data_IF_398628442572
#
_entry.id   IF_398628442572
#
_cell.length_a   1.000
_cell.length_b   1.000
_cell.length_c   1.000
_cell.angle_alpha   90.00
_cell.angle_beta   90.00
_cell.angle_gamma   90.00
#
_symmetry.space_group_name_H-M   'P 1'
#
loop_
_entity.id
_entity.type
_entity.pdbx_description
1 polymer ?
#
# COMPACT_ATOMS: atom_id res chain seq x y z
N UNK A 1 15.92 -1.19 -35.60
CA UNK A 1 15.80 -1.59 -33.98
C UNK A 1 16.34 0.22 -33.29
N UNK A 2 15.24 0.26 -32.78
CA UNK A 2 15.19 1.49 -31.52
C UNK A 2 16.32 1.04 -30.55
N UNK A 3 17.77 2.04 -30.12
CA UNK A 3 18.41 1.74 -28.89
C UNK A 3 18.38 2.69 -28.15
N UNK A 4 18.40 2.50 -26.65
CA UNK A 4 18.66 3.50 -25.73
C UNK A 4 19.33 4.68 -26.07
N UNK A 5 20.25 4.59 -26.93
CA UNK A 5 20.56 6.22 -27.44
C UNK A 5 19.74 6.94 -28.17
N UNK A 6 18.98 6.42 -28.90
CA UNK A 6 17.50 6.80 -29.98
C UNK A 6 16.87 7.59 -29.09
N UNK A 7 16.43 7.22 -27.40
CA UNK A 7 15.47 8.05 -26.95
C UNK A 7 16.00 8.92 -25.75
N UNK A 8 17.50 8.49 -25.72
CA UNK A 8 18.32 9.37 -25.11
C UNK A 8 18.33 10.76 -25.84
N UNK A 9 18.85 10.14 -27.05
CA UNK A 9 19.05 11.65 -27.78
C UNK A 9 17.82 12.92 -28.05
N UNK A 10 16.52 12.01 -27.46
CA UNK A 10 14.99 12.55 -27.35
C UNK A 10 15.07 13.81 -26.02
N UNK A 11 15.61 12.47 -24.60
CA UNK A 11 15.26 12.80 -23.76
C UNK A 11 16.69 12.89 -23.10
N UNK A 12 17.09 13.68 -23.01
CA UNK A 12 19.12 14.01 -22.42
C UNK A 12 19.22 13.66 -21.06
N UNK A 13 17.51 13.86 -20.25
CA UNK A 13 17.55 14.13 -18.67
C UNK A 13 17.86 12.39 -18.53
N UNK A 14 17.24 11.06 -19.18
CA UNK A 14 17.45 9.86 -19.08
C UNK A 14 18.97 9.62 -18.78
N UNK A 15 19.72 9.73 -19.77
CA UNK A 15 21.04 9.95 -19.18
C UNK A 15 21.57 10.23 -17.78
N UNK A 16 20.66 11.21 -16.94
CA UNK A 16 20.99 11.24 -15.92
C UNK A 16 20.10 10.67 -14.92
N UNK A 17 19.30 9.99 -15.34
CA UNK A 17 18.19 9.34 -14.55
C UNK A 17 18.83 7.84 -14.03
N UNK A 18 20.10 6.95 -15.10
CA UNK A 18 20.62 6.01 -14.78
C UNK A 18 21.25 6.31 -13.37
N UNK A 19 21.53 5.14 -12.82
CA UNK A 19 21.18 5.51 -11.39
C UNK A 19 21.91 6.06 -10.36
N UNK A 20 21.77 7.27 -10.63
CA UNK A 20 22.93 7.94 -9.99
C UNK A 20 21.76 8.65 -8.06
N UNK A 21 19.98 8.14 -8.53
CA UNK A 21 19.30 8.45 -7.67
C UNK A 21 18.91 7.38 -6.74
N UNK A 22 19.52 5.85 -7.06
CA UNK A 22 19.28 5.13 -5.93
C UNK A 22 20.25 5.47 -4.68
N UNK A 23 21.08 6.14 -4.50
CA UNK A 23 21.78 6.13 -3.56
C UNK A 23 21.23 7.10 -2.36
N UNK A 24 20.32 8.12 -2.99
CA UNK A 24 20.01 9.20 -2.02
C UNK A 24 18.46 9.49 -1.50
N UNK A 25 17.50 8.30 -2.11
CA UNK A 25 16.30 8.58 -1.71
C UNK A 25 16.40 7.81 -0.68
N UNK A 26 16.03 8.49 0.55
CA UNK A 26 15.60 7.58 1.86
C UNK A 26 14.67 6.29 1.23
N UNK A 27 13.80 5.57 1.70
CA UNK A 27 12.90 4.69 1.30
C UNK A 27 12.03 5.66 1.03
N UNK A 28 11.24 5.75 -0.12
CA UNK A 28 10.00 6.57 0.25
C UNK A 28 8.71 5.41 0.96
N UNK A 29 8.58 5.97 2.34
CA UNK A 29 7.53 5.41 3.04
C UNK A 29 6.39 5.62 2.44
N UNK A 30 5.90 5.44 1.27
CA UNK A 30 5.12 5.45 0.89
C UNK A 30 3.81 5.69 1.85
N UNK A 31 3.13 6.27 1.73
CA UNK A 31 2.19 7.37 2.99
C UNK A 31 1.43 6.37 3.34
N UNK A 32 2.29 5.85 5.12
CA UNK A 32 1.97 4.74 5.62
C UNK A 32 2.30 4.69 7.50
N UNK A 33 1.69 5.72 8.01
CA UNK A 33 1.09 5.99 9.01
C UNK A 33 -0.27 5.20 9.08
N UNK A 34 -0.20 4.32 8.82
CA UNK A 34 -1.17 3.24 9.22
C UNK A 34 -1.00 3.21 10.83
N UNK A 35 -1.85 4.16 11.49
CA UNK A 35 -1.85 4.07 13.05
C UNK A 35 -2.35 2.29 13.01
N UNK A 36 -0.75 2.01 13.66
CA UNK A 36 -0.91 0.41 14.32
C UNK A 36 -2.30 0.18 15.37
N UNK A 37 -3.46 -0.19 14.35
CA UNK A 37 -5.15 -0.31 14.64
C UNK A 37 -4.37 -1.34 16.15
N UNK A 38 -4.29 -1.00 17.18
CA UNK A 38 -4.57 -1.44 18.39
C UNK A 38 -5.64 -2.09 18.64
N UNK A 39 -5.78 -3.39 18.09
CA UNK A 39 -6.61 -4.23 18.52
C UNK A 39 -7.07 -4.22 19.67
N UNK A 40 -7.45 -3.34 20.64
CA UNK A 40 -8.02 -3.80 22.19
C UNK A 40 -9.43 -4.44 21.68
N UNK A 41 -9.09 -6.02 22.45
CA UNK A 41 -10.11 -7.01 22.44
C UNK A 41 -10.66 -5.94 23.69
N UNK A 42 -11.91 -5.53 23.83
CA UNK A 42 -12.50 -5.14 24.78
C UNK A 42 -13.70 -6.56 24.80
N UNK A 43 -13.27 -6.93 26.17
CA UNK A 43 -14.69 -8.04 26.65
C UNK A 43 -15.45 -8.04 26.13
N UNK A 44 -15.95 -9.20 25.30
CA UNK A 44 -16.80 -8.11 23.56
C UNK A 44 -18.76 -9.02 25.12
N UNK A 45 -19.34 -8.27 25.36
CA UNK A 45 -20.12 -8.91 26.22
C UNK A 45 -21.50 -9.54 25.64
N UNK A 46 -21.62 -8.76 23.99
CA UNK A 46 -22.45 -8.81 23.04
C UNK A 46 -23.27 -10.25 23.15
N UNK A 47 -24.55 -10.40 23.82
CA UNK A 47 -25.24 -11.17 23.51
C UNK A 47 -25.69 -12.00 22.54
N UNK A 48 -25.48 -13.60 22.42
CA UNK A 48 -25.72 -13.95 20.91
C UNK A 48 -27.09 -13.60 20.30
N UNK A 49 -27.98 -13.54 19.48
CA UNK A 49 -29.01 -12.92 19.23
C UNK A 49 -29.61 -14.50 19.00
N UNK A 50 -30.96 -13.88 20.12
CA UNK A 50 -32.08 -15.28 20.39
C UNK A 50 -32.92 -15.21 18.71
N UNK A 51 -32.43 -16.33 18.21
CA UNK A 51 -32.92 -17.05 17.18
C UNK A 51 -34.25 -16.90 17.40
N UNK A 52 -35.29 -16.42 16.89
CA UNK A 52 -36.84 -15.49 17.37
C UNK A 52 -37.32 -17.08 16.84
N UNK A 53 -37.67 -17.66 17.70
CA UNK A 53 -38.91 -18.94 17.83
C UNK A 53 -39.70 -18.34 16.53
N UNK A 54 -39.99 -19.24 15.77
CA UNK A 54 -41.18 -19.38 14.77
C UNK A 54 -41.06 -20.88 14.79
N UNK A 55 -42.00 -21.30 15.67
CA UNK A 55 -42.51 -22.57 15.68
C UNK A 55 -43.82 -22.06 14.67
N UNK A 56 -44.12 -22.99 14.06
CA UNK A 56 -45.33 -22.53 13.32
C UNK A 56 -45.28 -24.77 12.81
N UNK A 57 -46.31 -25.03 13.71
CA UNK A 57 -46.84 -26.74 13.17
C UNK A 57 -47.28 -27.09 11.95
#
# INVERSE_FOLDING_TARGET
>A
MIDFDDVAAINPELLQLLPSHLKDNPPLQENGTAPKQKRRSVNSRIPAPKEGLRSRS
#
